data_IF_219198862432
#
_entry.id   IF_219198862432
#
_cell.length_a   1.000
_cell.length_b   1.000
_cell.length_c   1.000
_cell.angle_alpha   90.00
_cell.angle_beta   90.00
_cell.angle_gamma   90.00
#
_symmetry.space_group_name_H-M   'P 1'
#
loop_
_entity.id
_entity.type
_entity.pdbx_description
1 polymer ?
#
# COMPACT_ATOMS: atom_id res chain seq x y z
N UNK A 1 -18.31 -11.35 -13.54
CA UNK A 1 -17.40 -11.04 -13.96
C UNK A 1 -16.60 -10.13 -13.76
N UNK A 2 -15.61 -9.67 -12.92
CA UNK A 2 -14.98 -8.34 -12.95
C UNK A 2 -14.38 -7.99 -14.08
N UNK A 3 -13.58 -6.91 -14.99
CA UNK A 3 -12.91 -7.25 -16.42
C UNK A 3 -11.48 -7.04 -15.79
N UNK A 4 -10.75 -7.70 -16.74
CA UNK A 4 -9.09 -7.68 -16.03
C UNK A 4 -7.97 -6.84 -15.43
N UNK A 5 -8.53 -5.77 -15.77
CA UNK A 5 -8.40 -4.30 -15.70
C UNK A 5 -8.34 -3.98 -14.31
N UNK A 6 -9.75 -4.61 -13.93
CA UNK A 6 -9.99 -4.30 -12.23
C UNK A 6 -9.00 -5.18 -10.72
N UNK A 7 -8.01 -5.95 -11.27
CA UNK A 7 -7.70 -6.61 -10.89
C UNK A 7 -6.02 -6.04 -10.69
N UNK A 8 -5.97 -4.96 -11.06
CA UNK A 8 -4.38 -4.39 -11.18
C UNK A 8 -4.11 -3.08 -10.81
N UNK A 9 -3.66 -3.10 -9.78
CA UNK A 9 -2.91 -1.89 -8.78
C UNK A 9 -1.39 -1.15 -9.94
N UNK A 10 -1.93 -0.33 -10.63
CA UNK A 10 -1.07 0.69 -11.36
C UNK A 10 0.17 1.01 -10.76
N UNK A 11 1.53 0.64 -10.80
CA UNK A 11 2.60 0.81 -9.73
C UNK A 11 3.43 1.76 -9.68
N UNK A 12 4.10 2.70 -9.10
CA UNK A 12 5.13 3.31 -9.52
C UNK A 12 5.93 3.78 -8.27
N UNK A 13 6.44 2.49 -7.38
CA UNK A 13 7.69 3.29 -6.45
C UNK A 13 8.97 3.35 -6.08
N UNK A 14 9.83 3.80 -7.41
CA UNK A 14 10.85 4.27 -7.26
C UNK A 14 11.49 5.27 -7.10
N UNK A 15 12.44 5.36 -5.98
CA UNK A 15 12.93 6.35 -5.19
C UNK A 15 12.95 7.85 -5.95
N UNK A 16 12.90 7.55 -7.25
CA UNK A 16 13.47 8.74 -8.08
C UNK A 16 12.31 9.38 -8.65
N UNK A 17 11.05 8.31 -8.30
CA UNK A 17 10.08 8.99 -9.29
C UNK A 17 9.64 10.43 -8.76
N UNK A 18 9.16 10.93 -10.24
CA UNK A 18 8.76 12.71 -10.57
C UNK A 18 7.25 13.05 -10.49
N UNK A 19 7.07 13.77 -9.69
CA UNK A 19 5.57 14.71 -9.90
C UNK A 19 5.24 14.54 -11.75
N UNK A 20 5.59 14.69 -12.47
CA UNK A 20 4.99 13.95 -14.14
C UNK A 20 5.22 12.86 -14.27
N UNK A 21 6.34 11.67 -13.65
CA UNK A 21 5.43 10.57 -13.68
C UNK A 21 4.49 9.80 -13.32
N UNK A 22 4.29 10.06 -11.58
CA UNK A 22 2.69 10.32 -11.03
C UNK A 22 1.98 10.55 -11.66
N UNK A 23 1.84 12.03 -12.34
CA UNK A 23 0.65 12.24 -13.13
C UNK A 23 0.33 11.35 -14.32
N UNK A 24 1.60 11.09 -15.05
CA UNK A 24 1.24 10.01 -16.15
C UNK A 24 0.56 8.74 -15.59
N UNK A 25 0.72 7.75 -14.15
CA UNK A 25 1.10 6.62 -13.57
C UNK A 25 -0.85 6.52 -13.95
N UNK A 26 -1.38 8.40 -13.09
CA UNK A 26 -2.76 8.44 -12.78
C UNK A 26 -3.78 8.37 -14.21
N UNK A 27 -3.05 9.25 -15.34
CA UNK A 27 -3.86 9.28 -16.52
C UNK A 27 -3.92 8.28 -17.33
N UNK A 28 -3.06 7.28 -17.24
CA UNK A 28 -2.76 5.88 -17.54
C UNK A 28 -3.86 4.90 -16.54
N UNK A 29 -4.33 5.28 -15.23
CA UNK A 29 -5.38 4.26 -15.07
C UNK A 29 -6.55 4.88 -15.06
N UNK A 30 -6.98 5.62 -15.22
CA UNK A 30 -8.34 6.34 -15.42
C UNK A 30 -8.34 6.13 -17.14
N UNK A 31 -7.48 6.25 -17.88
CA UNK A 31 -7.59 5.71 -19.56
C UNK A 31 -7.83 4.14 -19.57
N UNK A 32 -6.87 3.15 -19.23
CA UNK A 32 -7.59 1.43 -18.80
C UNK A 32 -8.65 1.27 -17.88
N UNK A 33 -8.62 1.92 -17.17
CA UNK A 33 -9.93 1.87 -15.98
C UNK A 33 -9.07 1.17 -14.97
N UNK A 34 -7.85 0.68 -14.55
CA UNK A 34 -7.28 -0.22 -13.44
C UNK A 34 -8.08 0.39 -12.14
N UNK A 35 -7.94 -0.87 -11.56
CA UNK A 35 -8.64 -0.65 -10.03
C UNK A 35 -8.30 0.68 -9.49
N UNK A 36 -6.47 0.76 -9.40
CA UNK A 36 -5.95 1.57 -8.62
C UNK A 36 -4.92 2.07 -9.03
N UNK A 37 -4.06 2.79 -8.23
CA UNK A 37 -2.55 3.57 -8.61
C UNK A 37 -1.95 3.14 -7.36
N UNK A 38 -0.88 2.32 -7.07
CA UNK A 38 0.40 2.17 -6.21
C UNK A 38 1.35 3.15 -6.27
N UNK A 39 1.79 3.79 -4.44
CA UNK A 39 2.32 4.39 -5.24
C UNK A 39 3.10 5.26 -3.17
N UNK A 40 3.94 5.49 -3.02
CA UNK A 40 4.56 5.96 -1.99
C UNK A 40 3.83 7.06 -1.01
N UNK A 41 3.84 6.87 0.42
CA UNK A 41 3.03 7.43 1.00
C UNK A 41 3.38 8.86 0.86
N UNK A 42 4.60 9.43 0.24
CA UNK A 42 4.87 11.17 -0.20
C UNK A 42 3.83 11.61 -1.48
N UNK A 43 3.28 10.60 -2.20
CA UNK A 43 2.83 11.14 -3.35
C UNK A 43 1.00 10.68 -3.17
N UNK A 44 0.49 10.09 -2.49
CA UNK A 44 -0.71 9.70 -2.16
C UNK A 44 -1.62 11.70 -2.32
N UNK A 45 -1.02 12.73 -1.57
CA UNK A 45 -2.03 13.95 -1.84
C UNK A 45 -2.19 14.14 -3.25
N UNK A 46 -1.23 14.16 -3.62
CA UNK A 46 -1.35 14.23 -5.27
C UNK A 46 -1.47 12.98 -6.53
N UNK A 47 -1.61 11.81 -6.30
CA UNK A 47 -2.48 10.62 -6.85
C UNK A 47 -4.02 10.72 -6.77
N UNK A 48 -4.19 11.35 -4.96
CA UNK A 48 -5.99 11.61 -4.34
C UNK A 48 -6.11 12.69 -5.34
N UNK A 49 -5.58 13.65 -5.71
CA UNK A 49 -5.74 15.24 -6.42
C UNK A 49 -6.04 14.64 -8.17
N UNK A 50 -4.93 14.08 -8.58
CA UNK A 50 -5.26 13.59 -10.02
C UNK A 50 -6.27 12.57 -10.16
N UNK A 51 -6.78 11.91 -9.39
CA UNK A 51 -7.87 11.11 -9.54
C UNK A 51 -9.15 11.33 -9.02
N UNK A 52 -8.96 12.67 -8.80
CA UNK A 52 -10.81 13.27 -8.34
C UNK A 52 -11.43 12.63 -9.18
N UNK A 53 -12.99 12.54 -8.52
CA UNK A 53 -14.58 12.22 -9.60
C UNK A 53 -13.97 10.83 -10.26
N UNK A 54 -12.76 9.74 -10.36
CA UNK A 54 -12.58 8.81 -10.81
C UNK A 54 -13.05 7.89 -10.33
N UNK A 55 -13.15 6.70 -10.91
CA UNK A 55 -13.57 5.08 -10.08
C UNK A 55 -12.01 5.08 -9.58
N UNK A 56 -10.86 5.34 -10.00
CA UNK A 56 -9.70 4.78 -9.88
C UNK A 56 -9.09 4.72 -8.09
N UNK A 57 -8.78 4.09 -7.40
CA UNK A 57 -8.37 4.11 -5.87
C UNK A 57 -6.71 4.54 -5.80
N UNK A 58 -6.53 4.68 -4.30
CA UNK A 58 -5.23 5.05 -4.10
C UNK A 58 -5.06 3.86 -3.51
N UNK A 59 -3.90 3.45 -3.90
CA UNK A 59 -3.28 2.44 -2.52
C UNK A 59 -1.86 3.10 -2.48
N UNK A 60 -1.28 2.88 -0.95
CA UNK A 60 -0.08 3.19 -0.41
C UNK A 60 0.65 2.45 0.43
N UNK A 61 1.79 1.90 -0.06
CA UNK A 61 2.80 1.20 0.37
C UNK A 61 3.20 1.98 2.02
N UNK A 62 3.19 0.62 2.83
CA UNK A 62 3.54 0.98 4.35
C UNK A 62 4.42 0.34 4.76
N UNK A 63 5.92 0.41 5.55
CA UNK A 63 6.69 -0.32 5.81
C UNK A 63 7.72 -0.35 5.10
N UNK A 64 7.41 0.09 3.43
CA UNK A 64 8.14 -0.38 1.99
C UNK A 64 9.41 0.11 2.40
N UNK A 65 10.67 -0.69 1.58
CA UNK A 65 10.32 -1.99 1.29
C UNK A 65 10.40 -3.34 1.84
N UNK A 66 11.20 -2.64 3.38
CA UNK A 66 11.71 -4.27 3.93
C UNK A 66 10.78 -4.40 5.38
N UNK A 67 9.69 -4.02 6.15
CA UNK A 67 8.33 -4.54 6.78
C UNK A 67 9.22 -4.37 7.94
N UNK A 68 10.72 -3.44 8.13
CA UNK A 68 11.60 -4.08 9.29
C UNK A 68 11.73 -2.68 10.46
N UNK A 69 10.57 -1.79 10.15
CA UNK A 69 10.43 -0.51 11.01
C UNK A 69 9.60 -0.90 12.13
N UNK A 70 9.43 -0.34 13.19
CA UNK A 70 8.56 -0.78 14.40
C UNK A 70 7.08 -0.37 14.15
N UNK A 71 6.32 -1.35 14.66
CA UNK A 71 4.55 -1.29 14.66
C UNK A 71 3.37 -0.15 14.57
N UNK A 72 3.97 1.12 15.35
CA UNK A 72 3.82 2.05 15.51
C UNK A 72 4.39 3.11 14.61
N UNK A 73 5.16 2.72 14.05
CA UNK A 73 5.82 3.60 13.02
C UNK A 73 4.81 3.35 11.31
N UNK A 74 4.74 2.28 11.36
CA UNK A 74 3.91 1.27 10.36
C UNK A 74 2.32 2.09 10.41
N UNK A 75 1.75 2.10 11.57
CA UNK A 75 0.46 2.44 12.16
C UNK A 75 0.61 3.96 11.83
N UNK A 76 1.29 4.88 12.18
CA UNK A 76 1.47 6.57 12.06
C UNK A 76 1.57 6.28 10.59
N UNK A 77 2.55 5.75 9.94
CA UNK A 77 2.40 5.88 8.32
C UNK A 77 0.93 5.70 7.20
N UNK A 78 -0.07 4.50 7.97
CA UNK A 78 -1.04 3.99 7.50
C UNK A 78 -1.86 5.69 7.82
N UNK A 79 -1.98 5.96 9.06
CA UNK A 79 -2.65 7.08 9.06
C UNK A 79 -2.42 8.46 8.40
N UNK A 80 -1.18 8.81 8.18
CA UNK A 80 -0.97 9.71 7.16
C UNK A 80 -1.44 9.98 5.73
N UNK A 81 -1.33 8.28 5.30
CA UNK A 81 -1.89 7.76 3.80
C UNK A 81 -3.04 7.89 4.35
N UNK A 82 -3.65 7.03 4.60
CA UNK A 82 -5.56 7.45 4.69
C UNK A 82 -5.99 8.77 4.52
N UNK A 83 -5.48 9.67 6.01
CA UNK A 83 -6.09 11.24 5.85
C UNK A 83 -5.43 11.74 4.62
N UNK A 84 -4.77 11.23 3.88
CA UNK A 84 -4.69 12.14 2.49
C UNK A 84 -5.49 11.50 1.38
N UNK A 85 -5.93 10.31 1.26
CA UNK A 85 -6.66 10.03 0.41
C UNK A 85 -6.28 8.48 -0.16
N UNK A 86 -5.56 7.56 0.82
CA UNK A 86 -5.27 6.44 0.21
C UNK A 86 -6.58 5.50 0.55
N UNK A 87 -7.28 4.16 -0.04
CA UNK A 87 -8.56 3.67 0.16
C UNK A 87 -7.45 2.13 0.52
N UNK A 88 -6.58 2.02 0.31
CA UNK A 88 -5.92 1.03 0.16
C UNK A 88 -4.59 0.82 1.22
N UNK A 89 -4.08 0.00 1.66
CA UNK A 89 -2.65 -0.11 2.29
C UNK A 89 -1.91 -1.15 2.12
N UNK A 90 -0.69 -0.60 1.23
CA UNK A 90 -0.12 -2.38 1.17
C UNK A 90 1.30 -1.97 1.35
N UNK A 91 1.02 -3.03 3.28
CA UNK A 91 2.38 -2.94 4.25
C UNK A 91 3.09 -4.33 4.03
N UNK A 92 4.66 -3.82 4.05
CA UNK A 92 5.32 -5.19 4.62
C UNK A 92 5.54 -5.72 5.64
N UNK A 93 5.01 -6.91 5.56
CA UNK A 93 5.34 -7.91 6.69
C UNK A 93 6.47 -7.84 7.59
N UNK A 94 6.40 -7.94 8.61
CA UNK A 94 7.91 -8.16 9.28
C UNK A 94 8.41 -9.25 8.78
N UNK A 95 9.22 -9.67 8.04
CA UNK A 95 9.83 -10.79 7.39
C UNK A 95 10.89 -11.47 8.63
N UNK A 96 11.84 -10.27 9.50
CA UNK A 96 12.33 -11.05 10.47
C UNK A 96 11.66 -11.64 11.31
N UNK A 97 10.71 -10.93 12.21
CA UNK A 97 9.69 -11.61 13.30
C UNK A 97 9.52 -13.22 12.22
N UNK A 98 8.80 -13.40 10.98
CA UNK A 98 8.32 -14.05 10.87
C UNK A 98 9.07 -15.42 10.83
N UNK A 99 10.56 -15.16 10.21
CA UNK A 99 11.56 -16.46 10.14
C UNK A 99 12.03 -16.71 11.39
N UNK A 100 11.83 -15.75 12.69
CA UNK A 100 11.93 -16.20 14.02
C UNK A 100 11.27 -17.03 15.15
N UNK A 101 9.99 -17.57 13.76
CA UNK A 101 8.50 -17.43 14.35
C UNK A 101 7.63 -16.82 15.54
N UNK A 102 8.22 -15.78 15.63
CA UNK A 102 7.45 -14.87 16.49
C UNK A 102 6.23 -14.02 15.47
N UNK A 103 5.08 -15.16 15.51
CA UNK A 103 4.04 -15.03 15.06
C UNK A 103 3.23 -13.94 15.93
N UNK A 104 3.04 -13.95 17.16
CA UNK A 104 2.53 -12.99 17.95
C UNK A 104 2.84 -11.66 17.19
N UNK A 105 4.19 -11.13 17.19
CA UNK A 105 4.58 -10.50 16.95
C UNK A 105 3.89 -9.85 15.76
N UNK A 106 3.96 -10.85 14.71
CA UNK A 106 3.87 -10.55 13.09
C UNK A 106 2.27 -9.90 13.29
N UNK A 107 1.64 -10.59 14.05
CA UNK A 107 0.15 -10.62 14.17
C UNK A 107 -0.12 -9.32 14.86
N UNK A 108 0.89 -8.62 15.52
CA UNK A 108 0.35 -7.32 16.84
C UNK A 108 0.51 -6.48 15.65
N UNK A 109 1.73 -6.47 14.45
CA UNK A 109 2.31 -5.00 13.57
C UNK A 109 1.05 -5.11 12.32
N UNK A 110 0.79 -6.32 12.29
CA UNK A 110 -0.85 -6.19 11.08
C UNK A 110 -1.71 -6.09 11.92
N UNK A 111 -2.16 -6.29 12.91
CA UNK A 111 -3.38 -5.32 13.50
C UNK A 111 -3.54 -4.46 13.83
N UNK A 112 -2.40 -3.38 14.20
CA UNK A 112 -1.92 -2.41 14.72
C UNK A 112 -2.49 -1.36 13.06
N UNK A 113 -1.85 -1.93 12.06
CA UNK A 113 -2.14 -1.05 10.78
C UNK A 113 -3.45 -1.50 10.46
N UNK A 114 -4.14 -2.17 11.15
CA UNK A 114 -5.40 -2.52 10.32
C UNK A 114 -6.45 -1.71 11.15
N UNK A 115 -5.97 -1.60 12.71
CA UNK A 115 -6.42 -0.41 13.44
C UNK A 115 -6.36 0.95 12.99
N UNK A 116 -5.07 1.26 12.61
CA UNK A 116 -5.03 2.77 11.79
C UNK A 116 -5.96 2.77 10.34
N UNK A 117 -6.25 2.06 9.40
CA UNK A 117 -6.60 1.96 8.39
C UNK A 117 -8.17 2.00 8.63
N UNK A 118 -8.57 1.10 9.32
CA UNK A 118 -10.42 0.93 9.64
C UNK A 118 -11.04 2.24 10.21
N UNK A 119 -10.20 3.39 10.61
CA UNK A 119 -10.54 4.43 10.96
C UNK A 119 -10.80 5.21 9.58
N UNK A 120 -10.14 4.71 8.68
CA UNK A 120 -10.99 5.41 7.30
C UNK A 120 -11.32 4.72 6.52
N UNK A 121 -11.86 3.81 6.71
CA UNK A 121 -12.60 2.59 5.80
C UNK A 121 -11.79 2.13 4.91
N UNK A 122 -10.51 2.34 5.10
CA UNK A 122 -9.02 1.61 4.09
C UNK A 122 -9.20 0.29 4.00
N UNK A 123 -8.52 -0.36 3.18
CA UNK A 123 -8.48 -2.08 3.13
C UNK A 123 -6.71 -1.97 2.94
N UNK A 124 -6.13 -3.10 3.99
CA UNK A 124 -5.12 -3.58 4.31
C UNK A 124 -5.14 -4.94 3.46
N UNK A 125 -3.68 -4.79 2.64
CA UNK A 125 -2.98 -5.70 1.98
C UNK A 125 -2.01 -5.90 2.20
N UNK A 126 -1.29 -6.95 2.63
CA UNK A 126 0.17 -7.55 3.33
C UNK A 126 0.91 -7.95 2.17
N UNK A 127 1.92 -7.35 2.31
CA UNK A 127 3.07 -7.83 0.57
C UNK A 127 3.69 -8.58 1.73
N UNK A 128 4.20 -9.94 1.41
CA UNK A 128 4.63 -11.25 2.33
C UNK A 128 6.57 -11.37 1.95
N UNK A 129 6.38 -11.13 0.95
CA UNK A 129 7.95 -10.73 0.41
C UNK A 129 8.21 -12.19 0.00
N UNK A 130 7.59 -13.14 -0.67
CA UNK A 130 7.81 -14.67 -0.86
C UNK A 130 9.23 -14.95 -1.30
N UNK A 131 10.20 -13.82 -1.92
CA UNK A 131 10.80 -14.44 -2.49
C UNK A 131 12.02 -15.18 -1.19
N UNK A 132 11.85 -14.23 0.00
CA UNK A 132 12.59 -14.43 1.10
C UNK A 132 12.44 -15.63 1.95
N UNK A 133 11.09 -16.50 1.84
CA UNK A 133 10.24 -16.93 2.50
C UNK A 133 10.38 -18.59 1.53
N UNK A 134 9.89 -19.17 2.28
CA UNK A 134 10.18 -20.89 2.12
C UNK A 134 8.63 -21.51 2.15
N UNK A 135 8.15 -22.59 1.03
CA UNK A 135 7.19 -22.80 0.86
C UNK A 135 6.29 -22.88 2.45
N UNK A 136 6.64 -23.14 3.35
CA UNK A 136 6.22 -23.54 5.08
C UNK A 136 6.05 -22.08 5.44
N UNK A 137 6.99 -21.20 5.49
CA UNK A 137 7.04 -19.86 5.67
C UNK A 137 5.56 -19.08 5.31
#
# INVERSE_FOLDING_TARGET
MKELNQYFDHTCLKADASTAEIKKLCAEAKEYGFYSVCVNGCYVPLAAKELAGSAVKVAAVVGFPLGAMSSEAKAFETNDCCANGAAEIDMVINVGALKEERYEDVLDDICSVVASADEYNAIVKVILETCLLTDEE
#
